data_IF_408072008548
#
_entry.id   IF_408072008548
#
_cell.length_a   1.000
_cell.length_b   1.000
_cell.length_c   1.000
_cell.angle_alpha   90.00
_cell.angle_beta   90.00
_cell.angle_gamma   90.00
#
_symmetry.space_group_name_H-M   'P 1'
#
loop_
_entity.id
_entity.type
_entity.pdbx_description
1 polymer ?
#
# COMPACT_ATOMS: atom_id res chain seq x y z
N UNK A 1 -4.05 25.01 -24.22
CA UNK A 1 -5.19 24.70 -23.18
C UNK A 1 -4.76 25.37 -21.61
N UNK A 2 -5.11 26.62 -21.67
CA UNK A 2 -4.59 26.91 -20.16
C UNK A 2 -5.78 27.11 -18.94
N UNK A 3 -6.29 25.93 -17.96
CA UNK A 3 -6.88 25.67 -17.84
C UNK A 3 -6.87 25.16 -16.30
N UNK A 4 -6.92 26.34 -15.00
CA UNK A 4 -6.41 25.32 -13.93
C UNK A 4 -6.70 24.53 -13.33
N UNK A 5 -5.43 23.10 -13.39
CA UNK A 5 -5.51 21.44 -13.04
C UNK A 5 -6.10 21.54 -11.60
N UNK A 6 -6.58 22.70 -11.04
CA UNK A 6 -6.93 22.70 -9.64
C UNK A 6 -8.44 21.98 -9.43
N UNK A 7 -8.98 21.93 -10.67
CA UNK A 7 -10.33 21.37 -10.89
C UNK A 7 -10.27 19.73 -11.20
N UNK A 8 -9.02 19.21 -11.58
CA UNK A 8 -9.44 17.59 -12.18
C UNK A 8 -9.36 16.87 -11.24
N UNK A 9 -10.65 15.66 -11.73
CA UNK A 9 -9.99 14.75 -10.67
C UNK A 9 -8.61 13.65 -10.52
N UNK A 10 -8.43 13.05 -9.69
CA UNK A 10 -7.07 12.43 -9.74
C UNK A 10 -6.63 11.34 -10.99
N UNK A 11 -8.20 10.86 -11.43
CA UNK A 11 -7.70 10.10 -12.75
C UNK A 11 -7.86 10.79 -14.28
N UNK A 12 -8.18 12.27 -14.26
CA UNK A 12 -7.67 13.09 -15.20
C UNK A 12 -6.57 13.65 -15.18
N UNK A 13 -5.80 13.79 -13.40
CA UNK A 13 -4.53 14.07 -13.31
C UNK A 13 -3.32 13.15 -13.78
N UNK A 14 -3.69 11.94 -13.84
CA UNK A 14 -3.17 10.66 -14.06
C UNK A 14 -2.97 10.88 -15.41
N UNK A 15 -4.02 10.97 -16.07
CA UNK A 15 -4.31 11.12 -17.77
C UNK A 15 -3.38 11.56 -18.61
N UNK A 16 -3.26 13.42 -17.57
CA UNK A 16 -2.50 14.28 -18.56
C UNK A 16 -1.31 13.90 -18.14
N UNK A 17 -0.80 13.57 -17.01
CA UNK A 17 0.94 12.86 -16.67
C UNK A 17 1.21 11.96 -17.81
N UNK A 18 0.31 10.77 -18.21
CA UNK A 18 0.87 9.82 -19.08
C UNK A 18 1.09 10.59 -20.18
N UNK A 19 0.21 11.37 -20.21
CA UNK A 19 -0.05 11.66 -22.46
C UNK A 19 1.15 12.49 -22.41
N UNK A 20 2.05 13.28 -20.99
CA UNK A 20 3.35 13.71 -21.20
C UNK A 20 3.81 13.09 -21.05
N UNK A 21 4.47 11.89 -20.37
CA UNK A 21 5.20 10.48 -20.45
C UNK A 21 5.38 10.64 -21.91
N UNK A 22 4.57 10.36 -22.80
CA UNK A 22 4.45 9.68 -23.90
C UNK A 22 4.85 11.05 -24.91
N UNK A 23 4.49 11.83 -24.70
CA UNK A 23 4.94 13.16 -25.59
C UNK A 23 6.14 13.56 -25.23
N UNK A 24 6.44 13.64 -24.08
CA UNK A 24 8.10 14.65 -23.89
C UNK A 24 9.37 13.62 -23.71
N UNK A 25 8.73 12.00 -23.64
CA UNK A 25 9.89 11.09 -24.18
C UNK A 25 10.89 11.03 -22.81
N UNK A 26 10.66 11.65 -21.64
CA UNK A 26 12.04 11.75 -20.65
C UNK A 26 12.99 10.84 -20.88
N UNK A 27 14.17 10.96 -20.46
CA UNK A 27 14.80 10.18 -20.19
C UNK A 27 15.20 9.65 -18.73
N UNK A 28 14.34 10.23 -17.50
CA UNK A 28 13.94 10.11 -16.54
C UNK A 28 12.99 10.72 -15.91
N UNK A 29 11.98 9.70 -15.34
CA UNK A 29 10.78 9.62 -14.35
C UNK A 29 11.18 9.94 -13.16
N UNK A 30 10.51 10.71 -12.46
CA UNK A 30 10.25 10.45 -11.08
C UNK A 30 9.15 10.68 -10.71
N UNK A 31 8.71 9.59 -10.13
CA UNK A 31 7.25 9.54 -9.23
C UNK A 31 7.26 9.20 -7.89
N UNK A 32 6.15 10.03 -7.32
CA UNK A 32 5.82 10.24 -5.85
C UNK A 32 4.50 9.77 -5.38
N UNK A 33 4.32 8.58 -5.33
CA UNK A 33 2.66 8.14 -4.94
C UNK A 33 1.97 7.92 -6.18
N UNK A 34 2.26 7.53 -7.30
CA UNK A 34 1.57 7.42 -8.95
C UNK A 34 0.20 6.91 -8.74
N UNK A 35 -0.27 5.91 -7.91
CA UNK A 35 -0.81 5.34 -7.59
C UNK A 35 -2.28 5.69 -6.64
N UNK A 36 -1.88 7.01 -6.22
CA UNK A 36 -2.59 7.99 -5.61
C UNK A 36 -3.85 8.44 -6.40
N UNK A 37 -5.29 8.23 -5.70
CA UNK A 37 -6.21 8.17 -6.66
C UNK A 37 -6.66 8.25 -7.83
N UNK A 38 -6.05 6.58 -8.18
CA UNK A 38 -6.31 5.87 -8.76
C UNK A 38 -7.35 4.87 -8.98
N UNK A 39 -8.36 4.68 -10.18
CA UNK A 39 -9.00 3.96 -10.52
C UNK A 39 -8.21 2.49 -10.52
N UNK A 40 -9.00 1.29 -10.62
CA UNK A 40 -8.07 -0.65 -11.14
C UNK A 40 -7.63 0.13 -12.33
N UNK A 41 -8.32 -0.16 -12.84
CA UNK A 41 -8.15 -0.16 -14.56
C UNK A 41 -7.07 1.00 -14.69
N UNK A 42 -6.85 2.07 -14.26
CA UNK A 42 -5.71 3.09 -14.61
C UNK A 42 -4.81 2.84 -13.78
N UNK A 43 -4.61 2.11 -12.70
CA UNK A 43 -3.17 1.67 -12.15
C UNK A 43 -2.99 0.84 -12.78
N UNK A 44 -3.48 -0.50 -13.79
CA UNK A 44 -3.25 -1.16 -14.33
C UNK A 44 -2.12 -0.63 -15.80
N UNK A 45 -3.26 0.02 -16.34
CA UNK A 45 -2.55 0.93 -17.45
C UNK A 45 -1.49 1.79 -17.02
N UNK A 46 -1.05 2.06 -16.27
CA UNK A 46 -0.08 3.07 -15.64
C UNK A 46 1.23 1.87 -15.57
N UNK A 47 0.92 1.20 -14.56
CA UNK A 47 1.99 -0.05 -14.67
C UNK A 47 2.46 -0.58 -16.14
N UNK A 48 1.26 -0.82 -17.08
CA UNK A 48 1.81 -1.28 -18.47
C UNK A 48 2.50 -0.40 -18.77
N UNK A 49 2.17 1.06 -18.91
CA UNK A 49 3.36 1.81 -19.58
C UNK A 49 4.82 2.42 -18.63
N UNK A 50 5.19 1.81 -17.46
CA UNK A 50 6.06 2.07 -17.15
C UNK A 50 7.07 0.64 -16.93
N UNK A 51 6.68 -0.01 -17.74
CA UNK A 51 7.61 -1.42 -17.73
C UNK A 51 7.94 -1.09 -18.87
N UNK A 52 6.98 -0.78 -19.87
CA UNK A 52 7.50 -0.39 -21.23
C UNK A 52 8.26 0.88 -21.65
N UNK A 53 8.70 1.76 -20.09
CA UNK A 53 9.63 2.85 -20.32
C UNK A 53 10.95 2.59 -20.48
N UNK A 54 11.48 2.74 -21.87
CA UNK A 54 12.91 2.87 -21.66
C UNK A 54 13.96 3.83 -20.81
N UNK A 55 13.20 4.65 -19.98
CA UNK A 55 13.63 5.53 -19.64
C UNK A 55 14.47 4.99 -17.99
N UNK A 56 15.32 5.84 -17.53
CA UNK A 56 15.81 6.06 -15.92
C UNK A 56 14.10 5.93 -15.03
N UNK A 57 13.82 5.31 -14.41
CA UNK A 57 12.95 5.47 -13.38
C UNK A 57 13.15 5.42 -11.66
N UNK A 58 12.51 6.47 -10.89
CA UNK A 58 12.92 6.23 -10.03
C UNK A 58 11.41 6.27 -9.12
N UNK A 59 10.82 5.48 -8.39
CA UNK A 59 9.53 5.42 -7.94
C UNK A 59 9.89 5.71 -6.64
N UNK A 60 8.46 6.16 -5.82
CA UNK A 60 8.94 6.18 -4.42
C UNK A 60 6.37 5.86 -4.43
N UNK A 61 6.82 4.55 -4.06
CA UNK A 61 4.97 4.02 -3.97
C UNK A 61 5.12 3.38 -2.89
N UNK A 62 3.79 3.44 -2.09
CA UNK A 62 3.40 2.38 -1.21
C UNK A 62 2.67 0.86 -1.90
N UNK A 63 2.64 0.92 -3.23
CA UNK A 63 2.05 -0.43 -4.24
C UNK A 63 3.01 -0.65 -4.20
N UNK A 64 3.23 -2.35 -3.69
CA UNK A 64 3.80 -3.57 -3.79
C UNK A 64 3.57 -3.85 -5.14
N UNK A 65 2.86 -3.73 -6.10
CA UNK A 65 2.39 -4.54 -7.20
C UNK A 65 2.75 -3.90 -8.33
N UNK A 66 2.84 -2.31 -8.03
CA UNK A 66 3.59 -1.73 -8.86
C UNK A 66 5.48 -1.76 -8.67
N UNK A 67 5.81 -1.54 -7.68
CA UNK A 67 7.22 -1.85 -7.22
C UNK A 67 7.79 -3.33 -7.91
N UNK A 68 6.97 -3.78 -7.46
CA UNK A 68 7.64 -5.22 -8.22
C UNK A 68 7.54 -5.37 -9.78
N UNK A 69 6.83 -4.88 -10.18
CA UNK A 69 6.63 -5.01 -11.79
C UNK A 69 7.74 -4.22 -12.11
N UNK A 70 8.22 -2.85 -11.70
CA UNK A 70 8.66 -1.70 -12.37
C UNK A 70 10.20 -1.44 -12.13
N UNK A 71 10.77 -2.14 -10.92
CA UNK A 71 11.73 -1.58 -10.51
C UNK A 71 12.51 -2.57 -10.14
N UNK A 72 14.01 -2.54 -10.33
CA UNK A 72 15.17 -3.52 -10.78
C UNK A 72 15.79 -3.48 -8.89
N UNK A 73 15.96 -2.39 -8.68
CA UNK A 73 16.67 -1.84 -7.35
C UNK A 73 16.04 -1.18 -6.33
N UNK A 74 15.93 -1.62 -5.03
CA UNK A 74 15.07 -1.13 -4.08
C UNK A 74 16.06 -0.42 -2.86
N UNK A 75 15.41 0.90 -2.24
CA UNK A 75 16.64 1.37 -1.58
C UNK A 75 15.56 1.60 -0.49
N UNK A 76 16.33 1.73 0.60
CA UNK A 76 16.11 2.02 1.85
C UNK A 76 16.26 3.48 2.55
N UNK A 77 15.12 3.67 2.87
CA UNK A 77 15.03 5.39 3.40
C UNK A 77 14.88 5.39 5.15
N UNK A 78 16.57 4.93 5.84
CA UNK A 78 16.05 5.09 7.30
C UNK A 78 17.29 5.79 7.92
N UNK A 79 16.97 6.03 9.64
CA UNK A 79 17.87 7.24 9.76
C UNK A 79 18.46 8.32 9.48
N UNK A 80 17.86 9.32 8.78
CA UNK A 80 18.08 9.83 7.43
C UNK A 80 19.05 9.42 7.17
N UNK A 81 19.16 8.27 6.53
CA UNK A 81 20.14 7.53 5.59
C UNK A 81 19.58 7.00 4.40
N UNK A 82 20.03 6.74 2.85
CA UNK A 82 19.16 5.98 1.95
C UNK A 82 20.49 4.49 1.79
N UNK A 83 19.99 4.11 1.75
CA UNK A 83 21.24 2.69 1.53
C UNK A 83 19.92 1.16 0.44
N UNK A 84 21.07 0.59 -0.20
CA UNK A 84 20.55 -0.33 -1.26
C UNK A 84 19.92 -1.69 -0.36
N UNK A 85 18.87 -2.15 -0.82
CA UNK A 85 18.13 -2.83 -0.10
C UNK A 85 18.12 -4.11 -1.03
N UNK A 86 19.18 -5.22 -0.50
CA UNK A 86 19.42 -6.51 -1.94
C UNK A 86 18.39 -7.21 -1.19
N UNK A 87 17.29 -6.94 -0.21
CA UNK A 87 16.19 -7.79 -0.18
C UNK A 87 14.62 -7.65 -1.07
N UNK A 88 13.88 -8.68 -0.79
CA UNK A 88 12.33 -8.06 -1.65
C UNK A 88 11.28 -7.28 -0.33
N UNK A 89 10.52 -7.59 -1.26
CA UNK A 89 9.04 -6.34 -0.68
C UNK A 89 8.88 -7.54 0.74
N UNK A 90 9.19 -8.89 1.08
CA UNK A 90 8.95 -9.62 1.68
C UNK A 90 10.10 -9.26 3.16
N UNK A 91 10.98 -9.51 2.29
CA UNK A 91 12.20 -8.98 3.28
C UNK A 91 12.31 -7.73 4.18
N UNK A 92 11.89 -6.36 3.48
CA UNK A 92 11.30 -5.27 3.89
C UNK A 92 9.99 -5.33 4.74
N UNK A 93 9.33 -5.89 4.65
CA UNK A 93 8.09 -6.10 6.04
C UNK A 93 8.68 -6.56 6.74
N UNK A 94 9.23 -7.94 7.00
CA UNK A 94 10.08 -8.63 8.51
C UNK A 94 11.22 -7.75 8.95
N UNK A 95 11.89 -6.77 7.77
CA UNK A 95 12.90 -5.57 8.56
C UNK A 95 11.90 -4.69 9.69
N UNK A 96 11.17 -4.03 9.15
CA UNK A 96 9.84 -3.23 9.24
C UNK A 96 9.28 -3.68 10.59
N UNK A 97 8.89 -4.71 10.84
CA UNK A 97 8.37 -5.43 11.83
C UNK A 97 9.45 -5.39 13.08
N UNK A 98 10.82 -5.84 13.01
CA UNK A 98 11.86 -6.04 13.32
C UNK A 98 12.04 -4.45 14.30
N UNK A 99 12.56 -3.47 13.14
CA UNK A 99 12.66 -2.17 13.83
C UNK A 99 11.69 -1.63 14.36
N UNK A 100 10.19 -1.73 14.38
CA UNK A 100 9.90 -1.34 15.45
C UNK A 100 9.74 -1.90 16.69
N UNK A 101 10.11 -3.67 16.88
CA UNK A 101 10.62 -4.07 18.37
C UNK A 101 11.34 -3.53 18.46
N UNK A 102 12.87 -3.10 17.90
CA UNK A 102 13.91 -2.25 18.68
C UNK A 102 13.55 -0.73 19.12
N UNK A 103 12.97 -0.18 18.29
CA UNK A 103 12.62 1.52 18.82
C UNK A 103 11.55 1.48 19.96
N UNK A 104 10.41 -0.04 20.09
CA UNK A 104 9.73 0.58 21.16
C UNK A 104 10.95 -0.50 22.63
N UNK A 105 12.24 -1.06 22.33
CA UNK A 105 12.77 -1.16 23.54
C UNK A 105 13.66 -0.10 23.60
N UNK A 106 14.24 0.96 23.24
CA UNK A 106 15.00 1.73 23.33
C UNK A 106 14.71 3.27 23.65
N UNK A 107 13.48 3.10 23.89
CA UNK A 107 12.64 4.58 24.27
C UNK A 107 12.56 4.55 25.45
N UNK A 108 12.86 3.52 26.56
CA UNK A 108 12.66 3.75 27.54
C UNK A 108 13.85 4.58 28.32
N UNK A 109 14.75 5.10 28.10
CA UNK A 109 15.74 6.00 28.89
C UNK A 109 15.27 7.57 28.57
N UNK A 110 15.59 7.77 30.27
CA UNK A 110 14.66 9.30 30.16
C UNK A 110 15.75 10.54 29.72
N UNK A 111 15.14 11.24 28.53
CA UNK A 111 15.80 12.28 27.78
C UNK A 111 15.20 13.22 29.02
N UNK A 112 16.49 13.70 29.97
CA UNK A 112 16.22 15.06 30.68
C UNK A 112 16.42 15.82 29.48
N UNK A 113 15.67 17.16 29.38
CA UNK A 113 16.34 18.39 28.93
C UNK A 113 14.85 19.88 29.46
N UNK A 114 15.08 21.05 29.32
CA UNK A 114 14.47 21.53 30.16
C UNK A 114 13.65 22.70 28.95
N UNK A 115 12.44 22.10 29.19
CA UNK A 115 11.31 22.77 28.57
C UNK A 115 9.91 22.97 29.96
N UNK A 116 9.94 24.13 29.52
CA UNK A 116 8.76 24.89 30.60
C UNK A 116 7.17 23.53 30.69
N UNK A 117 7.34 23.66 32.41
CA UNK A 117 6.11 22.52 32.52
C UNK A 117 5.29 22.80 31.91
N UNK A 118 4.71 23.50 31.13
CA UNK A 118 3.39 24.01 30.41
C UNK A 118 3.38 23.22 28.80
N UNK A 119 4.73 23.70 28.57
CA UNK A 119 5.10 23.01 27.53
C UNK A 119 5.16 21.19 27.08
N UNK A 120 5.49 20.71 28.14
CA UNK A 120 5.25 19.43 28.56
C UNK A 120 4.08 18.44 28.65
N UNK A 121 3.29 19.42 29.37
CA UNK A 121 1.91 19.45 29.65
C UNK A 121 0.88 19.32 28.47
N UNK A 122 1.36 20.49 27.50
CA UNK A 122 0.34 20.78 26.06
C UNK A 122 0.81 19.39 25.45
N UNK A 123 2.36 19.17 25.08
CA UNK A 123 2.10 18.38 24.50
C UNK A 123 1.97 16.81 24.63
N UNK A 124 2.00 16.33 26.20
CA UNK A 124 0.92 15.37 26.31
C UNK A 124 0.22 15.33 26.25
N UNK A 125 -1.33 16.45 25.94
CA UNK A 125 -2.68 16.68 25.65
C UNK A 125 -2.35 16.43 24.38
N UNK A 126 -1.27 17.03 23.42
CA UNK A 126 -1.49 16.29 21.83
C UNK A 126 -1.59 15.02 21.62
N UNK A 127 -0.60 15.11 21.96
CA UNK A 127 -0.34 13.40 21.76
C UNK A 127 -1.48 12.72 22.10
N UNK A 128 -1.95 12.77 23.53
CA UNK A 128 -3.38 11.90 23.75
C UNK A 128 -4.58 12.20 22.81
N UNK A 129 -4.77 13.50 22.63
CA UNK A 129 -5.75 13.64 21.68
C UNK A 129 -5.69 13.28 20.17
N UNK A 130 -4.58 13.03 19.83
CA UNK A 130 -4.09 12.54 18.83
C UNK A 130 -4.20 10.79 18.66
N UNK A 131 -3.71 10.32 19.71
CA UNK A 131 -4.15 8.37 20.02
C UNK A 131 -5.24 8.49 19.81
N UNK A 132 -6.34 9.34 20.80
CA UNK A 132 -8.04 9.10 20.78
C UNK A 132 -8.32 9.12 19.27
N UNK A 133 -7.84 10.04 18.34
CA UNK A 133 -8.39 10.27 17.10
C UNK A 133 -7.89 9.57 16.26
N UNK A 134 -6.98 8.89 16.39
CA UNK A 134 -6.41 7.96 15.17
C UNK A 134 -6.77 6.44 15.94
N UNK A 135 -7.41 6.39 17.14
CA UNK A 135 -7.21 5.20 17.67
C UNK A 135 -8.56 4.11 16.77
N UNK A 136 -9.70 5.03 16.57
CA UNK A 136 -11.00 4.01 15.72
C UNK A 136 -10.28 3.71 13.97
N UNK A 137 -9.13 4.40 13.17
CA UNK A 137 -8.32 4.24 12.19
C UNK A 137 -7.40 2.69 12.33
N UNK A 138 -6.68 2.47 13.65
CA UNK A 138 -5.94 1.71 13.87
C UNK A 138 -6.96 0.38 14.13
N UNK A 139 -7.99 0.37 14.78
CA UNK A 139 -8.81 -0.82 14.63
C UNK A 139 -10.14 -1.34 13.64
N UNK A 140 -9.74 -0.11 12.51
CA UNK A 140 -10.85 -0.46 10.82
C UNK A 140 -9.70 -1.15 10.43
N UNK A 141 -8.37 -0.88 10.49
CA UNK A 141 -7.03 -1.67 10.04
C UNK A 141 -6.90 -2.91 10.37
N UNK A 142 -6.96 -3.16 12.08
CA UNK A 142 -7.28 -4.53 12.59
C UNK A 142 -8.39 -5.71 11.93
N UNK A 143 -9.15 -4.78 11.81
CA UNK A 143 -10.40 -5.01 11.23
C UNK A 143 -10.37 -5.56 10.09
N UNK A 144 -10.18 -4.81 9.20
CA UNK A 144 -9.60 -5.11 7.32
C UNK A 144 -8.25 -6.36 7.55
N UNK A 145 -7.47 -6.47 7.95
CA UNK A 145 -6.44 -7.20 8.31
C UNK A 145 -7.29 -9.05 8.49
N UNK A 146 -7.93 -9.16 9.71
CA UNK A 146 -8.31 -10.12 9.88
C UNK A 146 -9.35 -10.63 8.94
N UNK A 147 -10.44 -9.81 7.77
CA UNK A 147 -11.10 -10.20 6.62
C UNK A 147 -9.93 -10.16 5.63
N UNK A 148 -9.16 -9.52 5.08
CA UNK A 148 -8.16 -10.23 4.46
C UNK A 148 -7.39 -11.52 4.40
N UNK A 149 -7.09 -12.15 6.05
CA UNK A 149 -6.72 -13.93 6.53
C UNK A 149 -7.70 -14.20 6.45
N UNK A 150 -9.04 -14.00 6.60
CA UNK A 150 -10.67 -14.95 5.88
C UNK A 150 -10.51 -15.16 4.91
N UNK A 151 -10.32 -14.29 3.50
CA UNK A 151 -10.45 -14.52 1.77
C UNK A 151 -8.99 -15.18 1.29
N UNK A 152 -8.06 -14.92 1.89
CA UNK A 152 -6.92 -15.62 1.59
C UNK A 152 -7.08 -17.09 2.12
N UNK A 153 -7.41 -17.81 3.36
CA UNK A 153 -8.23 -18.83 3.55
C UNK A 153 -8.68 -19.24 3.39
N UNK A 154 -10.16 -18.84 1.96
CA UNK A 154 -10.94 -19.19 1.42
C UNK A 154 -10.21 -19.14 0.25
N UNK A 155 -9.73 -18.21 -0.20
CA UNK A 155 -8.89 -18.81 -1.45
C UNK A 155 -8.00 -19.92 -1.16
N UNK A 156 -7.06 -19.98 -0.41
CA UNK A 156 -6.23 -20.89 -0.27
C UNK A 156 -7.34 -22.58 -0.38
N UNK A 157 -8.61 -22.56 0.19
CA UNK A 157 -9.60 -23.77 0.15
C UNK A 157 -10.03 -24.05 -1.27
N UNK A 158 -10.23 -23.13 -1.96
CA UNK A 158 -10.76 -22.96 -2.77
C UNK A 158 -9.67 -23.86 -4.42
N UNK A 159 -8.36 -22.76 -4.44
CA UNK A 159 -7.09 -23.28 -4.82
C UNK A 159 -6.79 -25.19 -4.86
N UNK A 160 -7.06 -25.47 -3.16
CA UNK A 160 -6.15 -26.88 -2.90
C UNK A 160 -7.75 -27.66 -3.47
N UNK A 161 -8.99 -27.58 -3.70
CA UNK A 161 -9.78 -28.13 -4.14
C UNK A 161 -10.24 -28.30 -6.13
N UNK A 162 -9.77 -27.22 -6.32
CA UNK A 162 -9.05 -26.91 -8.18
C UNK A 162 -8.29 -27.47 -8.32
N UNK A 163 -7.09 -27.96 -7.46
CA UNK A 163 -5.75 -29.05 -8.08
C UNK A 163 -6.24 -30.63 -7.58
N UNK A 164 -7.53 -31.04 -7.51
CA UNK A 164 -8.28 -32.01 -7.85
C UNK A 164 -8.11 -31.94 -9.37
N UNK A 165 -7.46 -32.96 -9.91
CA UNK A 165 -7.79 -33.45 -11.15
C UNK A 165 -9.47 -34.45 -11.41
N UNK A 166 -9.66 -34.97 -10.45
CA UNK A 166 -11.05 -35.53 -10.70
C UNK A 166 -12.26 -34.62 -10.26
N UNK A 167 -12.09 -33.32 -10.48
CA UNK A 167 -12.76 -32.40 -9.44
C UNK A 167 -13.58 -31.76 -11.32
N UNK A 168 -12.63 -32.07 -12.64
CA UNK A 168 -12.83 -31.59 -13.50
C UNK A 168 -13.64 -32.94 -14.25
N UNK A 169 -14.10 -33.78 -13.69
CA UNK A 169 -15.21 -34.81 -14.35
C UNK A 169 -16.47 -34.42 -15.01
N UNK A 170 -16.91 -34.55 -15.98
CA UNK A 170 -18.31 -33.93 -16.23
C UNK A 170 -19.86 -34.57 -15.17
N UNK A 171 -19.08 -35.55 -14.16
CA UNK A 171 -20.21 -35.80 -12.83
C UNK A 171 -20.29 -34.70 -12.13
N UNK A 172 -18.74 -34.29 -11.76
CA UNK A 172 -18.61 -32.95 -10.96
C UNK A 172 -18.85 -31.73 -11.16
N UNK A 173 -18.92 -31.16 -12.42
CA UNK A 173 -19.14 -30.10 -12.66
C UNK A 173 -20.14 -28.91 -12.08
N UNK A 174 -20.85 -29.26 -11.26
CA UNK A 174 -21.50 -28.47 -10.13
C UNK A 174 -20.74 -28.17 -8.77
N UNK A 175 -19.91 -28.77 -8.78
CA UNK A 175 -18.81 -28.43 -7.57
C UNK A 175 -17.65 -27.75 -8.03
N UNK A 176 -17.00 -27.87 -9.52
CA UNK A 176 -15.82 -27.06 -10.10
C UNK A 176 -16.45 -25.71 -10.17
N UNK A 177 -17.97 -25.55 -11.01
CA UNK A 177 -18.74 -24.32 -11.30
C UNK A 177 -18.80 -23.39 -9.42
N UNK A 178 -18.99 -24.32 -8.70
CA UNK A 178 -18.91 -23.47 -6.93
C UNK A 178 -18.00 -22.99 -6.84
N UNK A 179 -16.55 -24.11 -6.81
CA UNK A 179 -15.49 -23.81 -6.50
C UNK A 179 -14.66 -22.24 -7.39
N UNK A 180 -14.96 -22.20 -8.49
CA UNK A 180 -14.38 -21.58 -9.42
C UNK A 180 -15.36 -19.89 -8.94
N UNK A 181 -16.82 -19.93 -8.42
CA UNK A 181 -17.47 -19.07 -8.24
C UNK A 181 -16.83 -18.52 -6.78
N UNK A 182 -16.54 -19.61 -5.82
CA UNK A 182 -15.88 -19.37 -4.68
C UNK A 182 -14.64 -18.71 -4.73
N UNK A 183 -14.06 -18.76 -5.34
CA UNK A 183 -12.49 -18.46 -5.89
C UNK A 183 -12.64 -16.64 -6.19
N UNK A 184 -13.31 -17.02 -7.44
CA UNK A 184 -14.03 -15.15 -7.81
C UNK A 184 -14.52 -14.25 -6.72
N UNK A 185 -14.94 -14.81 -6.05
CA UNK A 185 -16.00 -14.20 -5.09
C UNK A 185 -14.58 -13.52 -3.74
N UNK A 186 -14.31 -14.71 -3.47
CA UNK A 186 -13.14 -14.61 -2.40
C UNK A 186 -12.17 -13.49 -3.29
N UNK A 187 -11.59 -13.71 -3.79
CA UNK A 187 -10.64 -12.66 -4.87
C UNK A 187 -11.27 -11.57 -4.75
N UNK A 188 -12.43 -10.88 -5.62
CA UNK A 188 -12.98 -9.62 -5.49
C UNK A 188 -12.92 -9.05 -4.16
N UNK A 189 -13.30 -9.74 -3.46
CA UNK A 189 -13.33 -9.71 -1.49
C UNK A 189 -12.13 -8.83 -0.87
N UNK A 190 -11.36 -10.00 -1.41
CA UNK A 190 -10.07 -9.45 -1.00
C UNK A 190 -9.38 -8.51 -0.93
N UNK A 191 -9.64 -7.72 -2.66
CA UNK A 191 -9.18 -6.51 -3.49
C UNK A 191 -10.23 -5.11 -2.76
N UNK A 192 -11.20 -5.77 -2.23
CA UNK A 192 -12.05 -5.34 -1.75
C UNK A 192 -11.31 -4.23 -0.32
N UNK A 193 -11.22 -5.36 -0.21
CA UNK A 193 -10.43 -5.18 1.62
C UNK A 193 -9.49 -4.76 1.97
N UNK A 194 -8.77 -5.06 0.63
CA UNK A 194 -6.82 -4.07 0.76
C UNK A 194 -7.02 -2.91 0.26
N UNK A 195 -8.17 -2.58 -0.90
CA UNK A 195 -8.36 -1.00 -0.85
C UNK A 195 -8.69 -0.88 0.64
N UNK A 196 -9.49 -0.66 1.15
CA UNK A 196 -10.24 -0.41 2.08
C UNK A 196 -9.15 -0.26 3.64
N UNK A 197 -8.19 -1.33 3.36
CA UNK A 197 -7.12 -1.38 4.25
C UNK A 197 -6.04 0.16 3.87
N UNK A 198 -5.94 0.10 2.83
CA UNK A 198 -4.85 1.23 2.29
C UNK A 198 -5.44 2.57 2.41
N UNK A 199 -6.57 2.79 2.39
CA UNK A 199 -7.55 3.70 2.38
C UNK A 199 -7.39 4.05 4.07
N UNK A 200 -7.78 3.34 4.70
CA UNK A 200 -7.86 3.23 6.47
C UNK A 200 -5.74 3.77 7.04
N UNK A 201 -5.14 3.06 6.36
CA UNK A 201 -3.54 3.26 6.33
C UNK A 201 -3.24 4.64 6.13
N UNK A 202 -3.48 5.31 5.04
CA UNK A 202 -3.31 6.81 4.46
C UNK A 202 -4.17 7.86 5.33
N UNK A 203 -5.03 7.80 5.93
CA UNK A 203 -5.89 8.49 6.71
C UNK A 203 -5.05 8.85 8.03
N UNK A 204 -4.67 7.58 8.00
CA UNK A 204 -3.76 7.10 9.76
C UNK A 204 -2.93 8.13 9.48
N UNK A 205 -1.99 7.69 8.65
CA UNK A 205 -0.14 8.39 8.08
C UNK A 205 -0.77 9.70 8.05
N UNK A 206 -1.47 10.37 7.39
CA UNK A 206 -2.03 11.99 7.47
C UNK A 206 -2.32 12.51 8.81
N UNK A 207 -2.96 12.01 9.14
CA UNK A 207 -3.29 12.24 10.72
C UNK A 207 -2.43 12.50 11.66
N UNK A 208 -0.89 11.34 11.80
CA UNK A 208 0.07 11.53 12.10
C UNK A 208 1.02 12.24 11.38
N UNK A 209 1.37 12.75 10.75
CA UNK A 209 2.28 14.25 9.97
C UNK A 209 1.46 15.25 10.24
N UNK A 210 0.57 15.52 10.38
CA UNK A 210 -0.32 16.79 10.65
C UNK A 210 -0.48 17.39 12.42
N UNK A 211 0.32 15.77 13.18
CA UNK A 211 -0.63 16.01 14.38
C UNK A 211 0.94 16.64 15.10
#
# INVERSE_FOLDING_TARGET
VNEETKRFSGGEKARLVLALIVWQRPNLLLLDEPTNHLDLDMRQALTEALIDFEGALVVVSHDRHLIRSTTDDLYLVHDSKVEPFDGDLEDYQQWLSDSQKQESQTSEEPKENGNSAQARKDQKRREAELRTLTQPLRKEIARLEKEMEKFNAQLAQAEEKLGDSELYDQSRKAELTACLQQQASAKSGLEECEMAWLDAQEQLEQMLQEG
#
